data_IF_632713370579
#
_entry.id   IF_632713370579
#
_cell.length_a   1.000
_cell.length_b   1.000
_cell.length_c   1.000
_cell.angle_alpha   90.00
_cell.angle_beta   90.00
_cell.angle_gamma   90.00
#
_symmetry.space_group_name_H-M   'P 1'
#
loop_
_entity.id
_entity.type
_entity.pdbx_description
1 polymer ?
#
# COMPACT_ATOMS: atom_id res chain seq x y z
N UNK A 1 56.61 23.43 30.29
CA UNK A 1 56.18 21.89 29.65
C UNK A 1 55.54 20.69 30.34
N UNK A 2 54.48 20.06 29.76
CA UNK A 2 54.13 19.86 28.47
C UNK A 2 53.57 20.41 27.41
N UNK A 3 52.65 20.49 26.32
CA UNK A 3 51.69 21.24 25.35
C UNK A 3 50.83 20.58 25.62
N UNK A 4 49.40 20.83 25.99
CA UNK A 4 48.50 20.30 25.11
C UNK A 4 48.44 20.42 23.58
N UNK A 5 48.37 19.34 23.02
CA UNK A 5 47.87 19.62 21.70
C UNK A 5 46.62 18.72 21.28
N UNK A 6 45.86 19.67 20.29
CA UNK A 6 44.88 19.64 20.09
C UNK A 6 44.90 18.49 19.02
N UNK A 7 44.06 17.68 19.37
CA UNK A 7 43.85 15.87 18.53
C UNK A 7 42.48 15.82 18.01
N UNK A 8 42.09 15.69 17.04
CA UNK A 8 40.65 15.33 16.31
C UNK A 8 39.69 16.97 16.00
N UNK A 9 40.21 17.68 15.48
CA UNK A 9 39.62 17.91 14.35
C UNK A 9 39.22 16.34 13.31
N UNK A 10 38.30 16.71 12.85
CA UNK A 10 37.35 15.57 11.44
C UNK A 10 36.65 14.66 12.10
N UNK A 11 35.01 14.87 12.15
CA UNK A 11 34.49 14.07 11.49
C UNK A 11 33.09 15.30 11.56
N UNK A 12 33.07 15.67 10.81
CA UNK A 12 31.90 16.50 9.78
C UNK A 12 31.43 15.48 8.83
N UNK A 13 30.44 14.90 8.67
CA UNK A 13 29.64 14.62 7.43
C UNK A 13 29.03 13.19 7.46
N UNK A 14 27.64 13.46 7.38
CA UNK A 14 26.66 12.15 6.78
C UNK A 14 26.30 11.22 7.76
N UNK A 15 25.42 11.66 8.91
CA UNK A 15 24.04 11.12 9.01
C UNK A 15 23.10 11.79 7.98
N UNK A 16 23.41 11.44 6.33
CA UNK A 16 22.55 11.60 5.67
C UNK A 16 21.30 10.62 6.24
N UNK A 17 19.99 11.13 6.34
CA UNK A 17 18.96 11.06 7.37
C UNK A 17 18.34 9.54 6.33
N UNK A 18 18.51 8.36 7.11
CA UNK A 18 17.98 7.17 6.39
C UNK A 18 16.79 7.49 5.73
N UNK A 19 16.77 7.47 4.39
CA UNK A 19 15.61 8.13 3.87
C UNK A 19 14.74 6.34 4.20
N UNK A 20 13.99 6.73 4.57
CA UNK A 20 12.83 5.51 4.46
C UNK A 20 12.90 5.56 2.95
N UNK A 21 13.31 4.45 1.89
CA UNK A 21 13.30 5.11 0.69
C UNK A 21 11.57 4.15 0.54
N UNK A 22 11.18 4.69 -0.04
CA UNK A 22 9.85 4.97 0.39
C UNK A 22 8.97 6.27 0.50
N UNK A 23 9.07 6.99 -0.76
CA UNK A 23 7.98 7.99 -0.85
C UNK A 23 8.22 7.23 -2.68
N UNK A 24 6.74 7.28 -2.78
CA UNK A 24 6.86 6.56 -4.51
C UNK A 24 6.82 7.82 -5.40
N UNK A 25 7.58 7.41 -6.55
CA UNK A 25 7.14 8.54 -7.72
C UNK A 25 6.59 8.96 -7.96
N UNK A 26 5.15 8.54 -8.02
CA UNK A 26 3.62 8.82 -8.20
C UNK A 26 3.64 10.19 -8.19
N UNK A 27 3.22 10.77 -8.88
CA UNK A 27 2.84 12.06 -9.09
C UNK A 27 1.25 12.52 -8.41
N UNK A 28 0.93 13.72 -7.39
CA UNK A 28 -0.46 13.87 -7.06
C UNK A 28 -0.83 14.76 -8.14
N UNK A 29 -2.25 14.55 -8.35
CA UNK A 29 -2.91 15.63 -8.93
C UNK A 29 -3.04 16.99 -8.57
N UNK A 30 -3.45 17.90 -9.20
CA UNK A 30 -3.87 19.43 -8.43
C UNK A 30 -5.16 19.30 -8.81
N UNK A 31 -5.57 20.64 -7.90
CA UNK A 31 -7.21 20.60 -7.91
C UNK A 31 -7.70 21.44 -8.99
N UNK A 32 -6.66 22.05 -9.76
CA UNK A 32 -7.16 22.45 -11.00
C UNK A 32 -6.71 21.57 -12.34
N UNK A 33 -6.07 20.42 -12.09
CA UNK A 33 -5.84 19.51 -13.14
C UNK A 33 -7.57 19.01 -13.90
N UNK A 34 -7.53 19.01 -15.83
CA UNK A 34 -8.44 18.43 -16.03
C UNK A 34 -9.02 16.60 -15.33
N UNK A 35 -10.20 16.18 -15.25
CA UNK A 35 -10.76 15.44 -14.18
C UNK A 35 -10.21 14.53 -14.87
N UNK A 36 -10.33 13.49 -16.12
CA UNK A 36 -9.33 12.69 -17.14
C UNK A 36 -7.86 12.61 -16.50
N UNK A 37 -6.89 13.63 -15.88
CA UNK A 37 -5.84 13.69 -15.38
C UNK A 37 -5.57 12.98 -14.38
N UNK A 38 -7.12 13.75 -13.12
CA UNK A 38 -6.76 13.12 -11.85
C UNK A 38 -7.15 12.00 -11.95
N UNK A 39 -8.32 11.71 -12.20
CA UNK A 39 -8.28 10.00 -12.70
C UNK A 39 -7.23 9.41 -12.65
N UNK A 40 -6.38 9.63 -14.08
CA UNK A 40 -5.47 8.57 -14.34
C UNK A 40 -4.10 8.35 -12.97
N UNK A 41 -4.10 9.86 -12.68
CA UNK A 41 -2.96 9.99 -11.20
C UNK A 41 -4.11 9.24 -10.05
N UNK A 42 -4.92 9.27 -9.55
CA UNK A 42 -5.52 8.54 -9.49
C UNK A 42 -5.16 6.99 -8.74
N UNK A 43 -5.45 6.43 -10.23
CA UNK A 43 -5.23 5.10 -10.65
C UNK A 43 -3.91 4.77 -10.05
N UNK A 44 -3.28 5.38 -10.94
CA UNK A 44 -1.40 5.23 -10.64
C UNK A 44 -1.06 4.93 -9.30
N UNK A 45 -1.88 5.96 -8.10
CA UNK A 45 -1.25 5.97 -6.76
C UNK A 45 -1.90 4.65 -6.52
N UNK A 46 -2.68 4.52 -6.36
CA UNK A 46 -3.83 3.33 -5.97
C UNK A 46 -2.75 2.26 -6.58
N UNK A 47 -2.47 1.76 -7.54
CA UNK A 47 -1.84 0.72 -8.43
C UNK A 47 -0.53 0.55 -7.65
N UNK A 48 0.30 1.95 -7.75
CA UNK A 48 2.06 2.08 -7.34
C UNK A 48 2.04 1.45 -5.99
N UNK A 49 0.99 2.01 -4.89
CA UNK A 49 0.94 2.37 -3.44
C UNK A 49 0.14 1.52 -2.89
N UNK A 50 -0.43 1.03 -3.26
CA UNK A 50 -1.96 0.57 -2.07
C UNK A 50 -2.14 -0.83 -3.01
N UNK A 51 -1.71 -1.33 -4.14
CA UNK A 51 -2.10 -2.98 -4.75
C UNK A 51 -1.30 -3.78 -4.26
N UNK A 52 -2.05 -4.74 -3.95
CA UNK A 52 -1.19 -5.80 -3.03
C UNK A 52 -2.01 -7.13 -3.69
N UNK A 53 -1.64 -8.03 -4.69
CA UNK A 53 -1.70 -9.19 -5.30
C UNK A 53 -3.90 -8.93 -5.77
N UNK A 54 -4.51 -8.01 -6.47
CA UNK A 54 -5.78 -7.95 -6.55
C UNK A 54 -6.45 -6.92 -5.33
N UNK A 55 -5.62 -6.60 -4.47
CA UNK A 55 -6.25 -5.88 -3.37
C UNK A 55 -5.80 -4.42 -3.13
N UNK A 56 -6.81 -3.43 -2.73
CA UNK A 56 -6.11 -1.89 -2.61
C UNK A 56 -6.33 -1.95 -0.82
N UNK A 57 -5.01 -1.65 -0.45
CA UNK A 57 -4.06 -1.79 1.03
C UNK A 57 -3.97 -0.55 1.24
N UNK A 58 -5.36 0.44 2.23
CA UNK A 58 -5.19 1.61 2.73
C UNK A 58 -4.50 1.88 3.91
N UNK A 59 -3.03 2.97 3.57
CA UNK A 59 -2.13 3.11 4.71
C UNK A 59 -0.46 2.00 4.56
N UNK A 60 0.28 2.51 3.61
CA UNK A 60 1.13 2.20 3.64
C UNK A 60 2.09 2.30 4.37
N UNK A 61 2.47 1.64 5.49
CA UNK A 61 4.10 1.41 6.53
C UNK A 61 4.83 1.01 5.29
N UNK A 62 6.16 1.98 5.20
CA UNK A 62 7.35 1.25 4.20
C UNK A 62 7.74 0.66 5.00
N UNK A 63 8.83 -0.43 4.43
CA UNK A 63 8.69 -2.14 5.23
C UNK A 63 9.75 -1.58 6.50
N UNK A 64 9.08 -2.90 7.55
CA UNK A 64 10.67 -3.02 8.64
C UNK A 64 11.67 -3.19 8.15
N UNK A 65 13.07 -2.45 8.63
CA UNK A 65 14.09 -3.31 8.61
C UNK A 65 14.06 -4.23 8.06
N UNK A 66 14.34 -4.71 6.55
CA UNK A 66 14.87 -6.16 6.19
C UNK A 66 13.59 -6.62 5.52
N UNK A 67 12.38 -5.95 5.06
CA UNK A 67 11.40 -6.94 4.24
C UNK A 67 12.13 -5.77 2.85
N UNK A 68 11.86 -6.33 1.81
CA UNK A 68 11.92 -5.74 0.61
C UNK A 68 10.26 -5.33 0.05
N UNK A 69 9.30 -5.18 1.15
CA UNK A 69 7.69 -5.01 0.34
C UNK A 69 7.12 -4.05 1.33
N UNK A 70 6.22 -3.08 0.85
CA UNK A 70 5.46 -2.68 1.89
C UNK A 70 4.59 -3.21 2.71
N UNK A 71 4.78 -2.80 4.16
CA UNK A 71 3.48 -3.82 5.23
C UNK A 71 2.22 -2.52 5.63
N UNK A 72 1.29 -3.19 5.41
CA UNK A 72 0.29 -1.79 5.58
C UNK A 72 -0.64 -1.93 6.80
N UNK A 73 -0.82 -0.92 7.52
CA UNK A 73 -0.82 -1.00 8.93
C UNK A 73 -3.05 -1.18 8.84
N UNK A 74 -3.15 -0.79 7.74
CA UNK A 74 -5.03 -0.11 7.64
C UNK A 74 -5.41 -1.05 6.99
N UNK A 75 -5.26 -2.49 8.09
CA UNK A 75 -6.06 -4.01 7.41
C UNK A 75 -7.94 -3.80 6.96
N UNK A 76 -8.22 -2.96 7.73
CA UNK A 76 -9.40 -3.14 8.07
C UNK A 76 -10.47 -2.65 7.04
N UNK A 77 -9.90 -1.78 6.22
CA UNK A 77 -10.70 -0.94 5.04
C UNK A 77 -10.42 -1.67 3.30
N UNK A 78 -10.01 -2.75 3.38
CA UNK A 78 -8.87 -3.05 2.32
C UNK A 78 -9.91 -3.38 1.15
N UNK A 79 -11.30 -4.05 2.00
CA UNK A 79 -12.41 -4.75 0.91
C UNK A 79 -12.87 -3.45 0.43
N UNK A 80 -12.93 -2.23 1.42
CA UNK A 80 -14.30 -1.08 1.06
C UNK A 80 -13.62 -0.66 -0.31
N UNK A 81 -11.84 -0.59 -0.16
CA UNK A 81 -11.29 0.39 -0.75
C UNK A 81 -11.30 -0.30 -2.57
N UNK A 82 -11.08 -1.56 -1.77
CA UNK A 82 -11.32 -2.49 -3.72
C UNK A 82 -12.21 -2.35 -4.20
N UNK A 83 -13.34 -2.60 -3.24
CA UNK A 83 -14.97 -2.43 -3.73
C UNK A 83 -14.99 -1.35 -4.45
N UNK A 84 -14.47 -0.36 -4.20
CA UNK A 84 -14.46 1.27 -4.21
C UNK A 84 -14.61 1.20 -6.14
N UNK A 85 -13.04 0.75 -5.80
CA UNK A 85 -12.13 0.76 -7.23
C UNK A 85 -12.68 -0.37 -8.33
N UNK A 86 -13.10 -1.33 -7.97
CA UNK A 86 -13.82 -2.33 -8.68
C UNK A 86 -14.77 -1.57 -9.72
N UNK A 87 -15.65 -1.22 -8.46
CA UNK A 87 -17.04 -0.37 -8.91
C UNK A 87 -16.65 0.61 -10.10
N UNK A 88 -15.29 1.59 -9.94
CA UNK A 88 -14.64 2.70 -10.63
C UNK A 88 -14.23 1.66 -11.75
N UNK A 89 -13.91 0.87 -11.95
CA UNK A 89 -13.49 0.11 -13.75
C UNK A 89 -14.75 -0.17 -14.15
N UNK A 90 -15.42 -0.97 -13.41
CA UNK A 90 -16.85 -1.55 -14.26
C UNK A 90 -17.34 -0.45 -15.02
N UNK A 91 -17.74 0.59 -14.14
CA UNK A 91 -18.32 1.76 -14.61
C UNK A 91 -17.88 2.63 -16.30
N UNK A 92 -16.60 2.53 -15.87
CA UNK A 92 -15.28 2.93 -16.53
C UNK A 92 -15.25 2.50 -17.92
N UNK A 93 -15.26 0.78 -18.40
CA UNK A 93 -15.54 -0.19 -18.99
C UNK A 93 -16.36 -0.01 -19.72
N UNK A 94 -17.96 -0.04 -18.83
CA UNK A 94 -19.70 0.38 -19.38
C UNK A 94 -19.73 0.85 -20.63
N UNK A 95 -18.78 2.23 -20.15
CA UNK A 95 -18.52 3.83 -21.11
C UNK A 95 -17.41 3.81 -21.94
N UNK A 96 -16.72 3.35 -21.87
CA UNK A 96 -15.45 3.00 -22.95
C UNK A 96 -15.02 2.25 -24.19
N UNK A 97 -15.77 0.79 -23.25
CA UNK A 97 -15.22 -0.40 -24.20
C UNK A 97 -13.88 -0.62 -23.69
N UNK A 98 -13.11 -0.15 -23.29
CA UNK A 98 -11.41 -0.31 -22.99
C UNK A 98 -11.44 -1.70 -21.81
N UNK A 99 -11.08 -2.52 -23.13
CA UNK A 99 -10.66 -4.15 -22.37
C UNK A 99 -9.36 -3.94 -21.65
N UNK A 100 -8.72 -3.10 -21.28
CA UNK A 100 -7.62 -2.81 -20.19
C UNK A 100 -8.19 -2.60 -18.95
N UNK A 101 -9.50 -1.89 -18.54
CA UNK A 101 -10.27 -1.25 -17.76
C UNK A 101 -10.83 -2.25 -16.81
N UNK A 102 -11.31 -3.18 -18.00
CA UNK A 102 -12.06 -4.84 -17.70
C UNK A 102 -10.81 -5.75 -16.95
N UNK A 103 -9.90 -5.97 -17.42
CA UNK A 103 -8.67 -6.48 -17.21
C UNK A 103 -8.24 -5.93 -15.84
N UNK A 104 -8.32 -5.06 -15.15
CA UNK A 104 -8.13 -4.36 -13.95
C UNK A 104 -8.72 -4.73 -12.91
N UNK A 105 -10.60 -4.13 -13.37
CA UNK A 105 -11.78 -4.83 -13.11
C UNK A 105 -11.81 -6.22 -12.55
N UNK A 106 -11.23 -7.46 -13.32
CA UNK A 106 -10.91 -8.72 -13.28
C UNK A 106 -10.01 -9.06 -11.82
N UNK A 107 -8.96 -8.03 -12.34
CA UNK A 107 -8.20 -8.65 -11.37
C UNK A 107 -8.51 -8.41 -9.64
N UNK A 108 -9.50 -7.02 -8.84
CA UNK A 108 -10.01 -6.50 -8.14
C UNK A 108 -10.66 -7.27 -7.42
N UNK A 109 -11.71 -8.24 -8.63
CA UNK A 109 -12.92 -9.43 -8.56
C UNK A 109 -11.83 -10.52 -7.87
N UNK A 110 -10.89 -10.77 -8.72
CA UNK A 110 -10.38 -12.52 -7.74
C UNK A 110 -9.55 -12.07 -6.62
N UNK A 111 -8.99 -10.48 -6.21
CA UNK A 111 -8.66 -10.14 -4.98
C UNK A 111 -9.77 -10.35 -3.80
N UNK A 112 -10.66 -10.15 -4.29
CA UNK A 112 -12.11 -9.93 -3.29
C UNK A 112 -12.42 -11.47 -3.24
N UNK A 113 -12.73 -12.01 -4.54
CA UNK A 113 -12.82 -13.80 -4.23
C UNK A 113 -12.13 -14.38 -3.75
N UNK A 114 -10.76 -14.15 -3.33
CA UNK A 114 -9.63 -14.60 -2.36
C UNK A 114 -10.11 -14.55 -0.77
N UNK A 115 -10.71 -13.45 -0.76
CA UNK A 115 -11.26 -12.74 0.59
C UNK A 115 -12.19 -13.87 1.35
N UNK A 116 -12.99 -14.79 0.58
CA UNK A 116 -13.86 -15.57 0.96
C UNK A 116 -13.06 -16.87 1.48
N UNK A 117 -12.22 -17.15 0.97
CA UNK A 117 -11.16 -18.39 0.95
C UNK A 117 -10.48 -18.38 2.47
N UNK A 118 -10.24 -17.02 2.53
CA UNK A 118 -9.56 -16.68 3.73
C UNK A 118 -10.04 -17.41 5.03
N UNK A 119 -11.62 -17.29 5.54
CA UNK A 119 -11.63 -17.45 6.86
C UNK A 119 -12.22 -19.28 6.87
N UNK A 120 -12.76 -19.71 5.26
CA UNK A 120 -12.90 -21.29 5.11
C UNK A 120 -14.48 -21.27 5.38
N UNK A 121 -15.23 -20.01 5.87
CA UNK A 121 -16.77 -19.96 6.07
C UNK A 121 -17.27 -19.61 4.83
N UNK A 122 -18.59 -20.83 4.02
CA UNK A 122 -18.99 -19.89 2.70
C UNK A 122 -19.49 -18.60 3.04
N UNK A 123 -19.67 -17.91 2.26
CA UNK A 123 -20.65 -16.48 2.08
C UNK A 123 -19.65 -15.46 3.17
N UNK A 124 -18.71 -15.52 3.81
CA UNK A 124 -18.09 -14.77 5.05
C UNK A 124 -16.37 -14.80 4.73
N UNK A 125 -16.75 -13.25 3.85
CA UNK A 125 -15.68 -12.29 3.10
C UNK A 125 -14.88 -11.92 4.71
N UNK A 126 -13.39 -12.27 4.64
CA UNK A 126 -12.64 -11.45 5.42
C UNK A 126 -12.12 -10.02 4.79
N UNK A 127 -11.90 -9.41 5.41
CA UNK A 127 -11.72 -7.76 5.48
C UNK A 127 -10.36 -7.12 4.88
N UNK A 128 -9.56 -8.27 5.06
CA UNK A 128 -8.15 -8.26 4.03
C UNK A 128 -7.53 -9.65 4.51
N UNK A 129 -6.33 -9.73 3.35
CA UNK A 129 -5.38 -10.78 3.82
C UNK A 129 -3.65 -10.32 3.39
N UNK A 130 -3.25 -11.03 4.00
CA UNK A 130 -1.14 -10.73 3.32
C UNK A 130 -0.91 -11.65 3.42
N UNK A 131 0.17 -12.34 2.27
CA UNK A 131 0.86 -13.52 2.44
C UNK A 131 2.16 -13.31 3.65
N UNK A 132 2.03 -14.10 4.72
CA UNK A 132 3.33 -13.89 5.52
C UNK A 132 3.25 -15.36 6.12
N UNK A 133 4.64 -15.39 6.47
CA UNK A 133 5.45 -16.89 6.94
C UNK A 133 5.18 -17.07 8.23
N UNK A 134 5.67 -15.54 8.78
CA UNK A 134 5.38 -15.53 10.57
C UNK A 134 4.54 -14.22 10.64
N UNK A 135 3.75 -13.69 11.93
CA UNK A 135 3.26 -12.76 12.49
C UNK A 135 3.89 -11.16 11.95
N UNK A 136 3.27 -10.61 11.76
CA UNK A 136 4.10 -9.07 11.28
C UNK A 136 3.94 -8.41 12.35
N UNK A 137 4.74 -7.38 12.80
CA UNK A 137 4.86 -6.84 14.12
C UNK A 137 3.88 -5.64 14.35
N UNK A 138 3.06 -5.46 13.61
CA UNK A 138 1.97 -4.13 13.38
C UNK A 138 0.40 -5.02 13.75
N UNK A 139 1.05 -6.58 13.52
CA UNK A 139 -0.48 -6.87 14.11
C UNK A 139 -0.43 -7.18 16.24
N UNK A 140 0.40 -6.77 16.03
CA UNK A 140 0.68 -6.70 17.87
C UNK A 140 0.25 -5.18 18.25
N UNK A 141 0.52 -4.34 17.33
CA UNK A 141 0.19 -3.12 17.56
C UNK A 141 -1.62 -2.61 16.94
N UNK A 142 -1.60 -3.44 16.09
CA UNK A 142 -2.69 -2.56 15.48
C UNK A 142 -4.36 -2.82 16.13
N UNK A 143 -3.98 -4.87 16.18
CA UNK A 143 -4.98 -5.23 16.93
C UNK A 143 -5.06 -5.38 18.38
N UNK A 144 -6.18 -5.71 18.67
CA UNK A 144 -6.07 -5.85 20.71
C UNK A 144 -5.52 -7.38 20.76
N UNK A 145 -4.84 -7.33 21.84
CA UNK A 145 -4.52 -8.60 22.52
C UNK A 145 -5.08 -10.01 22.62
N UNK A 146 -6.86 -9.05 22.34
CA UNK A 146 -8.15 -10.00 22.65
C UNK A 146 -8.66 -10.67 21.05
N UNK A 147 -8.40 -10.20 20.19
CA UNK A 147 -9.11 -10.50 19.14
C UNK A 147 -8.64 -11.69 18.28
N UNK A 148 -8.00 -12.34 19.38
CA UNK A 148 -7.97 -14.17 18.70
C UNK A 148 -8.05 -14.80 19.70
#
# INVERSE_FOLDING_TARGET
>A
MKNLRPLFFFCIVLCAGDSAVGQSDAMFPKRTDPLHVRIERYEQIARTDHWNEGLILPRVIFPPAGLDRPVIGGHADALDETGHLLVGYCYKYAVTGDPTDRAVADQLFDGIARLETVTGVPGWIARSCYRTDAPLWHEAVLWYPMEW
#
